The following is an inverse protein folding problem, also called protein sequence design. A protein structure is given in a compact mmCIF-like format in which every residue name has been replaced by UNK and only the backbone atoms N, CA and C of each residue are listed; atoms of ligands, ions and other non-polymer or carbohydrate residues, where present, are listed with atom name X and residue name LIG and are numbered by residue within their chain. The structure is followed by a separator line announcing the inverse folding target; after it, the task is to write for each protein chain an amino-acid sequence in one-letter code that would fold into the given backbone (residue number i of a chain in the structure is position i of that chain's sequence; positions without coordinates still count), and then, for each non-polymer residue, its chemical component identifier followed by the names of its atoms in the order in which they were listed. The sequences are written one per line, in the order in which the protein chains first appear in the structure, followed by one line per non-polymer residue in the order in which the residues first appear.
data_IF_919921887819
#
_entry.id   IF_919921887819
#
_cell.length_a   1.000
_cell.length_b   1.000
_cell.length_c   1.000
_cell.angle_alpha   90.00
_cell.angle_beta   90.00
_cell.angle_gamma   90.00
#
_symmetry.space_group_name_H-M   'P 1'
#
loop_
_entity.id
_entity.type
_entity.pdbx_description
1 polymer ?
#
# COMPACT_ATOMS: atom_id res chain seq x y z
N UNK A 1 29.08 -6.52 0.01
CA UNK A 1 27.29 -6.36 -0.36
C UNK A 1 27.70 -5.07 -0.16
N UNK A 2 27.85 -4.62 -1.17
CA UNK A 2 27.36 -2.83 -1.97
C UNK A 2 26.37 -1.99 -1.08
N UNK A 3 26.58 -1.12 -0.61
CA UNK A 3 25.86 0.28 -0.78
C UNK A 3 24.37 0.80 -0.89
N UNK A 4 23.74 0.44 -0.23
CA UNK A 4 21.94 0.93 -0.31
C UNK A 4 21.82 1.52 -2.11
N UNK A 5 20.44 0.69 -2.03
CA UNK A 5 20.31 0.79 -3.06
C UNK A 5 18.34 1.03 -3.04
N UNK A 6 17.82 0.78 -1.72
CA UNK A 6 16.68 0.86 -1.11
C UNK A 6 16.05 2.10 -0.83
N UNK A 7 15.09 2.15 -2.21
CA UNK A 7 14.49 3.92 -2.04
C UNK A 7 13.08 3.58 -1.19
N UNK A 8 12.84 4.65 -0.39
CA UNK A 8 11.90 4.95 1.04
C UNK A 8 11.00 6.04 0.88
N UNK A 9 9.52 5.72 1.01
CA UNK A 9 8.42 6.53 0.70
C UNK A 9 8.04 7.11 2.27
N UNK A 10 6.69 7.57 2.08
CA UNK A 10 5.86 7.49 3.16
C UNK A 10 4.27 7.67 2.35
N UNK A 11 3.81 6.68 2.20
CA UNK A 11 2.58 6.16 1.77
C UNK A 11 1.66 6.64 2.79
N UNK A 12 0.74 7.94 2.81
CA UNK A 12 -0.56 8.23 3.07
C UNK A 12 -1.69 7.42 3.13
N UNK A 13 -2.12 6.74 4.04
CA UNK A 13 -3.35 5.94 3.62
C UNK A 13 -3.80 6.39 4.67
N UNK A 14 -5.19 7.42 3.81
CA UNK A 14 -6.07 8.06 5.09
C UNK A 14 -5.04 8.99 5.67
N UNK A 15 -5.90 8.96 6.69
CA UNK A 15 -4.91 9.67 8.02
C UNK A 15 -3.86 8.96 8.83
N UNK A 16 -3.64 8.05 8.31
CA UNK A 16 -2.34 7.23 8.52
C UNK A 16 -0.97 7.19 7.51
N UNK A 17 0.37 7.76 8.12
CA UNK A 17 1.53 7.80 7.56
C UNK A 17 2.15 5.70 7.65
N UNK A 18 2.02 5.41 6.66
CA UNK A 18 2.38 4.35 6.27
C UNK A 18 4.01 4.50 5.84
N UNK A 19 5.09 3.65 6.03
CA UNK A 19 6.67 3.94 5.53
C UNK A 19 6.46 2.79 4.67
N UNK A 20 6.87 2.91 3.45
CA UNK A 20 7.11 2.29 2.23
C UNK A 20 8.88 2.39 1.74
N UNK A 21 9.17 1.34 1.99
CA UNK A 21 10.24 0.94 1.13
C UNK A 21 10.26 0.05 -0.39
N UNK A 22 11.26 0.45 -1.38
CA UNK A 22 11.44 -0.06 -2.66
C UNK A 22 12.15 -1.24 -2.64
N UNK A 23 11.82 -2.56 -3.13
CA UNK A 23 12.82 -3.70 -2.98
C UNK A 23 12.58 -3.74 -4.56
N UNK A 24 13.29 -4.10 -5.20
CA UNK A 24 13.38 -4.77 -7.05
C UNK A 24 12.69 -4.17 -7.49
N UNK A 25 11.79 -2.54 -7.44
CA UNK A 25 10.69 -2.28 -7.94
C UNK A 25 9.02 -2.09 -7.27
N UNK A 26 9.47 -3.37 -6.32
CA UNK A 26 8.22 -3.77 -5.53
C UNK A 26 7.73 -2.89 -4.46
N UNK A 27 6.56 -2.10 -3.75
CA UNK A 27 6.78 -1.81 -2.46
C UNK A 27 6.74 -2.66 -1.04
N UNK A 28 7.25 -2.26 -0.66
CA UNK A 28 6.97 -2.88 1.11
C UNK A 28 6.74 -2.07 1.69
N UNK A 29 6.14 -2.77 2.60
CA UNK A 29 4.94 -1.51 3.64
C UNK A 29 5.69 -2.02 5.22
N UNK A 30 6.20 -0.92 6.19
CA UNK A 30 6.57 -1.22 7.13
C UNK A 30 5.01 -2.04 8.30
N UNK A 31 5.42 -3.18 8.51
CA UNK A 31 4.27 -3.94 9.38
C UNK A 31 3.53 -3.65 10.64
N UNK A 32 4.57 -2.59 11.10
CA UNK A 32 4.13 -2.16 12.77
C UNK A 32 3.03 -0.44 12.03
N UNK A 33 3.47 -0.28 11.36
CA UNK A 33 2.84 0.87 10.79
C UNK A 33 1.17 0.36 10.40
N UNK A 34 1.31 -0.23 9.04
CA UNK A 34 -0.16 -1.33 8.70
C UNK A 34 -0.68 -1.67 10.08
N UNK A 35 -0.17 -2.60 11.14
CA UNK A 35 -1.00 -2.96 12.04
C UNK A 35 -1.44 -1.71 13.41
N UNK A 36 -1.16 -0.33 13.07
CA UNK A 36 -1.66 0.79 13.70
C UNK A 36 -2.52 1.28 12.98
N UNK A 37 -2.55 1.25 11.72
CA UNK A 37 -3.67 1.47 10.72
C UNK A 37 -5.13 1.02 11.04
N UNK A 38 -4.88 -0.27 10.92
CA UNK A 38 -5.71 -1.23 11.33
C UNK A 38 -6.38 -1.97 12.09
N UNK A 39 -5.58 -0.91 13.66
CA UNK A 39 -6.22 -1.28 14.86
C UNK A 39 -5.62 -2.68 15.61
N UNK A 40 -4.96 -3.56 14.68
CA UNK A 40 -4.75 -5.12 14.63
C UNK A 40 -3.46 -4.61 15.73
N UNK A 41 -3.45 -5.32 16.97
CA UNK A 41 -2.88 -5.24 18.17
C UNK A 41 -1.75 -6.05 17.78
N UNK A 42 -0.36 -5.58 18.37
CA UNK A 42 1.29 -6.45 17.94
C UNK A 42 1.01 -7.42 18.21
N UNK A 43 0.44 -8.38 18.09
CA UNK A 43 0.99 -9.76 17.91
C UNK A 43 1.78 -9.97 16.70
N UNK A 44 2.57 -10.69 16.87
CA UNK A 44 3.47 -11.51 15.98
C UNK A 44 2.78 -11.84 14.89
N UNK A 45 1.94 -12.72 15.21
CA UNK A 45 1.21 -13.88 14.85
C UNK A 45 0.20 -13.16 13.55
N UNK A 46 -0.43 -11.73 13.65
CA UNK A 46 -0.68 -11.20 12.29
C UNK A 46 -0.11 -11.04 11.13
N UNK A 47 1.14 -11.07 11.26
CA UNK A 47 2.09 -10.50 10.40
C UNK A 47 3.07 -12.02 10.19
N UNK A 48 3.39 -12.97 11.58
CA UNK A 48 4.11 -13.76 11.32
C UNK A 48 3.05 -15.12 10.23
N UNK A 49 1.64 -15.14 10.33
CA UNK A 49 1.05 -15.93 9.61
C UNK A 49 0.91 -15.93 8.59
N UNK A 50 1.84 -14.15 7.86
CA UNK A 50 1.86 -14.43 6.29
C UNK A 50 3.09 -15.51 6.06
N UNK A 51 2.82 -15.88 4.43
CA UNK A 51 3.99 -16.98 3.59
C UNK A 51 4.95 -16.10 3.74
N UNK A 52 5.56 -17.01 3.68
CA UNK A 52 7.12 -16.72 3.89
C UNK A 52 7.32 -15.26 2.36
N UNK A 53 6.92 -15.78 1.57
CA UNK A 53 7.07 -14.63 0.16
C UNK A 53 6.07 -13.38 0.66
N UNK A 54 5.22 -13.20 2.10
CA UNK A 54 4.31 -12.16 1.75
C UNK A 54 4.86 -11.14 2.98
N UNK A 55 6.01 -11.98 3.60
CA UNK A 55 6.77 -10.95 4.85
C UNK A 55 8.25 -11.16 4.65
N UNK A 56 8.92 -10.22 5.20
CA UNK A 56 10.54 -9.83 5.10
C UNK A 56 10.70 -9.09 6.13
N UNK A 57 12.24 -9.12 6.48
CA UNK A 57 13.08 -8.16 7.12
C UNK A 57 13.72 -7.28 6.78
N UNK A 58 14.24 -6.41 7.45
CA UNK A 58 14.65 -4.83 6.39
C UNK A 58 15.73 -4.12 7.77
N UNK A 59 16.83 -4.76 7.41
CA UNK A 59 17.83 -4.33 8.71
C UNK A 59 17.64 -2.27 8.03
N UNK A 60 18.10 -2.09 9.11
CA UNK A 60 18.28 -0.21 8.99
C UNK A 60 19.58 -0.51 7.76
N UNK A 61 20.58 -0.95 7.95
CA UNK A 61 21.53 -0.46 7.17
C UNK A 61 20.95 -0.87 5.83
N UNK A 62 20.41 -1.72 5.73
CA UNK A 62 19.56 -1.85 3.77
C UNK A 62 18.56 -0.84 3.70
N UNK A 63 18.59 0.30 4.50
CA UNK A 63 17.88 1.59 4.02
C UNK A 63 18.84 3.28 4.14
N UNK A 64 19.78 2.73 4.87
CA UNK A 64 20.80 3.89 4.58
C UNK A 64 20.68 4.98 5.43
N UNK A 65 20.59 6.15 5.27
CA UNK A 65 20.85 7.80 6.35
C UNK A 65 19.10 7.92 5.25
N UNK A 66 18.04 7.39 5.15
CA UNK A 66 16.95 7.56 4.23
C UNK A 66 16.30 8.86 5.36
N UNK A 67 15.61 10.07 4.62
CA UNK A 67 14.94 10.66 5.44
C UNK A 67 13.92 9.91 5.88
N UNK A 68 13.18 8.93 6.44
CA UNK A 68 12.45 8.19 6.98
C UNK A 68 12.95 7.53 7.95
N UNK A 69 12.23 7.80 8.71
CA UNK A 69 12.75 7.29 10.50
C UNK A 69 12.57 5.51 10.21
N UNK A 70 13.84 4.68 10.57
CA UNK A 70 13.52 3.25 10.95
C UNK A 70 14.10 3.06 12.22
N UNK A 71 13.70 2.08 12.85
CA UNK A 71 14.07 1.53 13.93
C UNK A 71 15.59 1.46 13.90
N UNK A 72 16.17 1.37 14.67
CA UNK A 72 18.17 0.90 14.88
C UNK A 72 17.96 -0.72 14.52
N UNK A 73 16.99 -1.88 15.11
CA UNK A 73 16.94 -3.16 15.59
C UNK A 73 16.19 -3.13 14.04
N UNK A 74 16.22 -2.50 12.97
CA UNK A 74 15.34 -3.01 11.68
C UNK A 74 13.89 -3.36 12.11
N UNK A 75 13.30 -3.56 11.18
CA UNK A 75 12.11 -3.44 10.59
C UNK A 75 10.79 -5.43 10.26
N UNK A 76 10.02 -5.84 10.26
CA UNK A 76 8.95 -6.34 9.52
C UNK A 76 8.83 -5.32 8.83
N UNK A 77 8.93 -5.96 7.54
CA UNK A 77 8.01 -5.52 6.32
C UNK A 77 7.16 -6.84 5.56
N UNK A 78 6.08 -6.14 5.15
CA UNK A 78 5.24 -7.11 4.12
C UNK A 78 4.94 -6.58 2.46
N UNK A 79 4.42 -7.10 2.00
CA UNK A 79 4.06 -7.13 0.30
C UNK A 79 3.23 -6.53 0.66
N UNK A 80 2.77 -6.03 -0.69
CA UNK A 80 1.71 -5.18 -1.31
C UNK A 80 0.17 -6.22 -1.28
N UNK A 81 0.48 -7.74 -1.37
CA UNK A 81 -0.32 -8.92 -0.90
C UNK A 81 -0.59 -8.73 0.45
N UNK A 82 -0.24 -9.37 1.00
CA UNK A 82 0.19 -8.71 2.20
C UNK A 82 -1.12 -7.93 2.78
N UNK A 83 -0.46 -6.52 2.30
CA UNK A 83 -0.69 -5.58 3.01
C UNK A 83 -2.95 -5.34 2.94
N UNK A 84 -2.93 -5.82 1.60
CA UNK A 84 -3.94 -6.13 0.04
C UNK A 84 -4.94 -7.56 1.70
N UNK A 85 -4.45 -8.57 1.53
CA UNK A 85 -4.87 -9.40 2.72
C UNK A 85 -5.52 -9.27 4.51
N UNK A 86 -4.30 -8.02 4.87
CA UNK A 86 -5.17 -7.80 6.00
C UNK A 86 -5.96 -6.95 5.91
N UNK A 87 -6.18 -5.78 4.79
CA UNK A 87 -6.97 -4.68 4.95
C UNK A 87 -8.79 -5.63 4.28
N UNK A 88 -8.24 -6.18 3.55
CA UNK A 88 -9.78 -7.10 3.65
C UNK A 88 -10.40 -7.90 4.80
N UNK A 89 -9.24 -8.45 5.37
CA UNK A 89 -9.90 -8.87 6.93
C UNK A 89 -10.17 -7.91 7.78
N UNK A 90 -9.98 -6.64 7.71
CA UNK A 90 -9.81 -5.65 8.85
C UNK A 90 -11.81 -5.75 8.91
N UNK A 91 -11.90 -5.30 10.68
CA UNK A 91 -13.81 -4.83 10.49
C UNK A 91 -13.33 -3.17 10.76
N UNK A 92 -12.00 -2.25 10.57
CA UNK A 92 -12.06 -0.61 10.74
C UNK A 92 -12.72 -0.75 10.01
N UNK A 93 -13.56 0.89 10.15
CA UNK A 93 -14.16 2.24 9.56
C UNK A 93 -13.37 2.38 8.10
N UNK A 94 -12.07 2.76 7.97
CA UNK A 94 -11.16 3.02 7.09
C UNK A 94 -10.92 1.84 6.36
N UNK A 95 -10.66 0.85 7.28
CA UNK A 95 -10.42 -0.62 6.00
C UNK A 95 -11.64 -0.52 5.43
N UNK A 96 -12.49 -0.42 5.78
CA UNK A 96 -14.05 -0.63 5.22
C UNK A 96 -14.34 0.05 3.63
N UNK A 97 -13.82 1.62 4.23
CA UNK A 97 -13.74 2.45 2.97
C UNK A 97 -12.92 1.83 1.85
N UNK A 98 -12.15 1.39 1.77
CA UNK A 98 -11.26 1.59 1.07
C UNK A 98 -11.59 -0.16 0.35
N UNK A 99 -12.36 -1.03 1.49
CA UNK A 99 -12.74 -2.60 1.03
C UNK A 99 -14.11 -2.33 0.09
N UNK A 100 -14.89 -1.14 0.44
CA UNK A 100 -16.14 -1.01 -0.49
C UNK A 100 -15.50 -0.44 -1.60
N UNK A 101 -14.75 0.89 -1.92
CA UNK A 101 -13.90 1.34 -3.10
C UNK A 101 -13.59 0.56 -4.05
N UNK A 102 -13.05 -0.44 -3.70
CA UNK A 102 -12.43 -1.56 -4.39
C UNK A 102 -13.60 -2.81 -4.77
N UNK A 103 -14.66 -3.01 -3.87
CA UNK A 103 -15.75 -3.89 -4.59
C UNK A 103 -16.70 -3.43 -5.13
N UNK A 104 -16.84 -1.93 -4.95
CA UNK A 104 -18.00 -1.27 -5.63
C UNK A 104 -17.26 -0.86 -7.10
N UNK A 105 -16.58 -0.16 -7.12
CA UNK A 105 -15.42 0.51 -8.36
C UNK A 105 -14.61 0.00 -9.02
N UNK A 106 -13.69 -0.63 -8.41
CA UNK A 106 -12.62 -0.94 -8.97
C UNK A 106 -12.82 -2.35 -9.58
N UNK A 107 -12.94 -3.41 -8.81
CA UNK A 107 -13.17 -4.71 -9.39
C UNK A 107 -14.28 -5.10 -10.52
N UNK A 108 -15.11 -4.19 -10.54
CA UNK A 108 -16.49 -3.86 -11.84
C UNK A 108 -15.98 -3.38 -12.42
N UNK A 109 -15.32 -2.45 -12.58
CA UNK A 109 -14.55 -1.82 -13.99
C UNK A 109 -13.70 -3.12 -14.47
N UNK A 110 -13.00 -3.32 -14.04
CA UNK A 110 -11.86 -4.83 -14.02
C UNK A 110 -12.81 -5.52 -14.72
N UNK A 111 -13.61 -6.37 -14.05
CA UNK A 111 -14.50 -7.64 -14.67
C UNK A 111 -15.16 -7.34 -15.37
N UNK A 112 -15.63 -5.47 -16.11
CA UNK A 112 -16.05 -5.07 -17.06
C UNK A 112 -15.79 -4.75 -18.56
N UNK A 113 -14.65 -4.36 -18.11
CA UNK A 113 -13.91 -3.41 -19.02
C UNK A 113 -12.30 -3.65 -19.30
N UNK A 114 -11.69 -4.79 -18.24
CA UNK A 114 -10.82 -5.30 -18.35
C UNK A 114 -9.43 -4.33 -17.44
N UNK A 115 -9.78 -3.37 -17.19
CA UNK A 115 -9.03 -2.59 -16.10
C UNK A 115 -9.99 -1.63 -15.67
N UNK A 116 -8.98 -0.94 -14.80
CA UNK A 116 -9.62 0.16 -13.98
C UNK A 116 -8.44 1.44 -14.31
N UNK A 117 -9.27 2.77 -14.90
CA UNK A 117 -8.63 3.85 -15.52
C UNK A 117 -9.19 4.78 -13.67
N UNK A 118 -8.29 5.88 -13.03
CA UNK A 118 -8.88 6.85 -11.78
C UNK A 118 -9.21 7.79 -12.50
N UNK A 119 -10.42 8.20 -12.45
CA UNK A 119 -11.07 9.66 -12.43
C UNK A 119 -12.10 8.83 -13.65
N UNK A 120 -12.56 7.76 -14.65
CA UNK A 120 -13.11 7.29 -14.96
C UNK A 120 -14.41 7.60 -14.65
N UNK A 121 -14.50 7.50 -13.68
CA UNK A 121 -16.14 7.30 -12.39
C UNK A 121 -16.71 9.08 -12.49
N UNK A 122 -15.28 9.61 -12.51
CA UNK A 122 -16.07 10.95 -12.91
C UNK A 122 -16.53 11.94 -13.79
N UNK A 123 -16.18 10.91 -15.55
CA UNK A 123 -16.48 11.24 -16.97
C UNK A 123 -17.96 10.43 -16.34
N UNK A 124 -17.87 9.13 -16.46
CA UNK A 124 -18.98 9.05 -16.00
C UNK A 124 -20.40 9.37 -15.45
N UNK A 125 -19.70 10.28 -14.57
CA UNK A 125 -20.69 11.17 -14.07
C UNK A 125 -20.80 12.55 -14.55
N UNK A 126 -20.26 13.18 -15.46
CA UNK A 126 -20.42 14.33 -15.86
C UNK A 126 -19.59 15.78 -14.71
N UNK A 127 -18.98 15.29 -14.20
CA UNK A 127 -17.45 15.95 -13.57
C UNK A 127 -16.53 16.81 -13.99
N UNK A 128 -16.32 15.42 -14.91
CA UNK A 128 -14.61 15.78 -15.82
C UNK A 128 -15.30 15.59 -17.36
N UNK A 129 -14.18 16.16 -17.65
CA UNK A 129 -14.42 15.80 -19.23
C UNK A 129 -13.22 14.79 -19.84
N UNK A 130 -13.24 14.30 -21.45
CA UNK A 130 -12.30 12.97 -21.55
C UNK A 130 -11.23 13.97 -22.08
N UNK A 131 -11.20 14.94 -21.99
CA UNK A 131 -9.47 15.96 -22.32
C UNK A 131 -8.94 15.76 -20.62
N UNK A 132 -9.35 16.29 -19.98
CA UNK A 132 -8.99 15.96 -18.90
C UNK A 132 -8.70 14.82 -18.26
N UNK A 133 -9.21 13.83 -18.58
CA UNK A 133 -9.21 12.43 -18.45
C UNK A 133 -7.83 12.26 -18.76
N UNK A 134 -7.78 11.86 -20.06
CA UNK A 134 -6.11 11.53 -20.93
C UNK A 134 -5.21 12.74 -20.40
N UNK A 135 -5.97 13.72 -20.03
CA UNK A 135 -4.29 14.41 -19.36
C UNK A 135 -3.89 13.36 -18.33
N UNK A 136 -4.76 13.50 -17.51
CA UNK A 136 -4.27 12.51 -15.91
C UNK A 136 -3.70 11.20 -16.32
N UNK A 137 -3.90 10.52 -17.20
CA UNK A 137 -3.20 9.21 -17.28
C UNK A 137 -2.29 9.39 -18.24
N UNK A 138 -1.72 10.18 -19.05
CA UNK A 138 -0.68 10.41 -19.29
C UNK A 138 0.87 10.80 -18.34
N UNK A 139 0.37 11.34 -16.84
CA UNK A 139 1.53 12.18 -16.14
C UNK A 139 1.14 11.31 -14.90
N UNK A 140 0.81 10.15 -14.94
CA UNK A 140 1.22 8.81 -14.04
C UNK A 140 1.97 7.82 -14.05
#
# INVERSE_FOLDING_TARGET
MTRSDAMTEIFNFMDHKVRVVLLKGEPWFVAADVCRCLGIKHTGSAVVSADVHERGWLAKSSVGNSHVSFPNRGAVIVSEARLYKLIMRSTKPEAKKFQNWVTQVVLPAIRKDGMYVRGEEKVSAGEMDLEELTLITLTD
#
